data_IF_795683452339
#
_entry.id   IF_795683452339
#
_cell.length_a   1.000
_cell.length_b   1.000
_cell.length_c   1.000
_cell.angle_alpha   90.00
_cell.angle_beta   90.00
_cell.angle_gamma   90.00
#
_symmetry.space_group_name_H-M   'P 1'
#
loop_
_entity.id
_entity.type
_entity.pdbx_description
1 polymer ?
#
# COMPACT_ATOMS: atom_id res chain seq x y z
N UNK A 1 29.25 35.16 1.04
CA UNK A 1 27.71 34.94 1.44
C UNK A 1 27.90 34.70 3.46
N UNK A 2 26.22 34.99 3.83
CA UNK A 2 26.37 35.00 5.05
C UNK A 2 26.22 33.34 5.56
N UNK A 3 26.98 32.95 6.69
CA UNK A 3 27.00 31.63 6.72
C UNK A 3 25.48 30.72 6.77
N UNK A 4 24.39 31.35 7.70
CA UNK A 4 23.15 31.19 7.02
C UNK A 4 22.75 30.61 5.58
N UNK A 5 23.15 31.55 4.91
CA UNK A 5 22.75 31.28 3.61
C UNK A 5 23.36 30.20 2.78
N UNK A 6 24.98 30.04 3.39
CA UNK A 6 25.45 28.60 3.25
C UNK A 6 25.04 27.31 3.51
N UNK A 7 24.88 27.39 4.97
CA UNK A 7 23.58 26.11 5.51
C UNK A 7 22.60 26.26 4.91
N UNK A 8 21.57 26.92 4.78
CA UNK A 8 20.08 26.75 3.56
C UNK A 8 20.53 26.18 2.24
N UNK A 9 21.53 26.52 1.49
CA UNK A 9 21.82 26.37 0.06
C UNK A 9 22.87 25.11 -0.09
N UNK A 10 23.59 24.60 1.12
CA UNK A 10 23.93 23.10 0.84
C UNK A 10 23.85 21.88 2.14
N UNK A 11 23.23 22.58 3.25
CA UNK A 11 24.03 21.55 4.04
C UNK A 11 21.60 20.95 4.64
N UNK A 12 20.85 21.88 3.77
CA UNK A 12 19.36 21.49 4.15
C UNK A 12 19.11 20.44 3.16
N UNK A 13 19.71 20.20 1.57
CA UNK A 13 19.32 19.53 0.70
C UNK A 13 20.81 18.57 0.84
N UNK A 14 21.44 18.22 1.41
CA UNK A 14 22.10 16.68 2.19
C UNK A 14 21.72 16.48 3.00
N UNK A 15 21.01 16.94 3.68
CA UNK A 15 19.92 16.06 5.21
C UNK A 15 18.93 15.68 4.81
N UNK A 16 18.15 16.01 3.98
CA UNK A 16 17.04 15.80 2.96
C UNK A 16 17.22 14.69 2.48
N UNK A 17 18.90 14.44 1.09
CA UNK A 17 18.73 13.36 0.60
C UNK A 17 19.61 12.64 1.54
N UNK A 18 19.85 12.82 2.54
CA UNK A 18 20.42 11.33 3.64
C UNK A 18 19.10 10.87 4.06
N UNK A 19 18.22 11.49 4.17
CA UNK A 19 16.57 11.14 5.08
C UNK A 19 15.90 10.80 4.12
N UNK A 20 15.65 11.13 2.99
CA UNK A 20 15.08 10.04 1.65
C UNK A 20 15.69 9.06 1.47
N UNK A 21 16.74 9.02 1.11
CA UNK A 21 17.89 7.78 1.32
C UNK A 21 17.60 6.37 1.89
N UNK A 22 17.51 6.86 3.18
CA UNK A 22 17.62 5.99 4.14
C UNK A 22 16.16 5.53 4.22
N UNK A 23 15.55 6.28 4.23
CA UNK A 23 14.07 5.59 4.04
C UNK A 23 13.42 4.79 2.79
N UNK A 24 13.86 5.54 1.61
CA UNK A 24 13.11 4.86 0.34
C UNK A 24 14.37 3.65 -0.14
N UNK A 25 15.66 3.89 0.29
CA UNK A 25 16.41 2.00 0.42
C UNK A 25 15.54 0.97 1.02
N UNK A 26 15.27 1.70 2.28
CA UNK A 26 14.85 0.23 3.49
C UNK A 26 13.03 0.28 2.70
N UNK A 27 12.43 0.79 2.42
CA UNK A 27 10.83 0.83 2.43
C UNK A 27 11.20 0.05 0.89
N UNK A 28 11.83 0.38 -0.21
CA UNK A 28 11.87 -0.47 -1.12
C UNK A 28 13.01 -2.12 -0.87
N UNK A 29 13.69 -2.39 -0.29
CA UNK A 29 14.04 -3.15 0.50
C UNK A 29 13.26 -4.52 1.27
N UNK A 30 12.08 -3.68 2.04
CA UNK A 30 10.96 -4.17 2.54
C UNK A 30 10.27 -5.09 1.38
N UNK A 31 10.00 -4.45 0.56
CA UNK A 31 8.88 -5.00 -0.68
C UNK A 31 9.52 -5.87 -1.52
N UNK A 32 10.68 -6.43 -1.29
CA UNK A 32 11.30 -7.22 -2.12
C UNK A 32 11.43 -8.62 -0.63
N UNK A 33 10.83 -8.28 0.10
CA UNK A 33 10.29 -9.74 0.90
C UNK A 33 9.22 -10.49 0.49
N UNK A 34 9.09 -11.65 1.04
CA UNK A 34 7.84 -12.43 0.90
C UNK A 34 6.97 -12.10 1.80
N UNK A 35 5.63 -12.44 1.35
CA UNK A 35 4.46 -12.40 2.08
C UNK A 35 3.28 -13.64 2.02
N UNK A 36 2.20 -14.23 2.64
CA UNK A 36 1.55 -15.20 2.27
C UNK A 36 0.42 -14.65 1.92
N UNK A 37 -0.17 -14.32 0.85
CA UNK A 37 -1.20 -13.64 0.40
C UNK A 37 -3.14 -15.30 0.44
N UNK A 38 -3.98 -14.67 0.56
CA UNK A 38 -5.18 -15.19 0.91
C UNK A 38 -6.59 -14.56 0.34
N UNK A 39 -7.37 -15.39 -0.18
CA UNK A 39 -9.01 -14.93 -0.22
C UNK A 39 -9.00 -14.27 -1.49
N UNK A 40 -9.12 -12.49 -1.33
CA UNK A 40 -9.77 -11.93 -2.96
C UNK A 40 -7.91 -11.41 -3.66
N UNK A 41 -7.64 -10.93 -2.92
CA UNK A 41 -5.60 -10.91 -3.06
C UNK A 41 -4.98 -11.78 -3.90
N UNK A 42 -5.73 -13.27 -3.40
CA UNK A 42 -4.89 -14.36 -4.27
C UNK A 42 -5.69 -14.63 -5.59
N UNK A 43 -6.80 -13.81 -5.72
CA UNK A 43 -7.38 -14.20 -6.87
C UNK A 43 -7.13 -13.15 -8.00
N UNK A 44 -6.98 -11.72 -7.39
CA UNK A 44 -6.37 -10.47 -8.42
C UNK A 44 -5.00 -11.22 -8.54
N UNK A 45 -4.04 -11.59 -7.90
CA UNK A 45 -2.21 -12.29 -8.23
C UNK A 45 -2.73 -13.25 -9.69
N UNK A 46 -3.43 -13.69 -9.27
CA UNK A 46 -4.15 -15.12 -10.07
C UNK A 46 -4.60 -14.27 -11.57
N UNK A 47 -5.28 -12.98 -10.95
CA UNK A 47 -5.99 -12.61 -12.73
C UNK A 47 -4.43 -11.29 -13.04
N UNK A 48 -3.92 -11.23 -12.11
CA UNK A 48 -2.68 -10.29 -13.17
C UNK A 48 -1.45 -11.35 -13.57
N UNK A 49 -1.80 -12.89 -13.72
CA UNK A 49 -0.74 -13.86 -13.69
C UNK A 49 0.70 -14.00 -12.99
N UNK A 50 0.27 -13.36 -11.82
CA UNK A 50 1.34 -13.67 -10.80
C UNK A 50 1.46 -15.28 -10.12
N UNK A 51 2.07 -15.70 -10.56
CA UNK A 51 2.62 -17.07 -9.80
C UNK A 51 3.09 -17.09 -8.67
N UNK A 52 3.22 -18.04 -7.58
CA UNK A 52 3.85 -17.94 -6.37
C UNK A 52 5.31 -17.70 -7.21
N UNK A 53 6.33 -16.85 -6.04
CA UNK A 53 7.37 -16.47 -6.03
C UNK A 53 8.53 -17.56 -5.56
N UNK A 54 9.01 -18.88 -6.51
CA UNK A 54 10.09 -19.84 -6.30
C UNK A 54 10.22 -20.83 -6.86
N UNK A 55 11.32 -21.24 -7.45
CA UNK A 55 11.58 -22.82 -7.42
C UNK A 55 11.32 -23.99 -6.58
N UNK A 56 10.29 -24.14 -7.05
CA UNK A 56 9.83 -25.24 -5.76
C UNK A 56 8.85 -24.72 -4.55
N UNK A 57 7.98 -23.78 -4.95
CA UNK A 57 6.73 -24.00 -4.48
C UNK A 57 6.03 -25.28 -4.56
N UNK A 58 6.14 -25.47 -3.43
CA UNK A 58 4.89 -26.65 -2.83
C UNK A 58 3.75 -26.02 -2.71
N UNK A 59 2.44 -26.16 -3.14
CA UNK A 59 1.66 -25.04 -2.99
C UNK A 59 0.86 -25.88 -1.59
N UNK A 60 0.89 -25.61 -0.85
CA UNK A 60 0.56 -26.25 0.81
C UNK A 60 -0.97 -26.21 0.46
N UNK A 61 -0.91 -26.99 -0.17
CA UNK A 61 -3.20 -26.91 -0.44
C UNK A 61 -3.42 -27.19 1.24
N UNK A 62 -4.02 -26.86 1.67
CA UNK A 62 -4.34 -26.65 3.29
C UNK A 62 -4.99 -28.35 3.21
N UNK A 63 -4.20 -29.46 3.54
CA UNK A 63 -4.93 -30.69 3.61
C UNK A 63 -6.24 -30.24 4.88
N UNK A 64 -7.53 -30.06 3.88
CA UNK A 64 -8.18 -30.19 4.95
C UNK A 64 -9.00 -31.49 4.73
N UNK A 65 -8.60 -31.97 6.13
CA UNK A 65 -8.71 -33.08 6.95
C UNK A 65 -9.81 -33.24 7.13
N UNK A 66 -11.38 -33.79 6.37
CA UNK A 66 -12.21 -34.21 6.88
C UNK A 66 -12.64 -34.80 7.83
N UNK A 67 -12.86 -33.32 9.09
CA UNK A 67 -13.18 -34.26 10.40
C UNK A 67 -14.50 -34.46 10.01
N UNK A 68 -15.26 -35.56 9.82
CA UNK A 68 -15.60 -36.49 9.90
C UNK A 68 -17.44 -35.67 10.86
N UNK A 69 -18.53 -35.70 10.02
CA UNK A 69 -19.91 -35.44 10.73
C UNK A 69 -20.23 -36.11 10.98
N UNK A 70 -19.59 -37.10 12.09
CA UNK A 70 -20.00 -37.87 13.18
C UNK A 70 -19.77 -37.99 14.59
N UNK A 71 -20.70 -37.07 15.08
CA UNK A 71 -20.71 -37.13 16.77
C UNK A 71 -21.47 -36.55 17.25
N UNK A 72 -23.25 -36.90 17.27
CA UNK A 72 -23.76 -36.08 18.21
C UNK A 72 -23.25 -36.17 19.83
N UNK A 73 -23.21 -35.09 20.40
CA UNK A 73 -23.13 -34.95 22.14
C UNK A 73 -23.62 -33.93 22.04
N UNK A 74 -25.22 -34.06 22.52
CA UNK A 74 -25.96 -33.11 23.80
C UNK A 74 -25.28 -33.53 25.00
N UNK A 75 -24.31 -32.03 25.66
CA UNK A 75 -24.35 -32.18 26.70
C UNK A 75 -23.93 -30.79 27.48
N UNK A 76 -24.96 -30.59 28.07
CA UNK A 76 -25.16 -29.38 28.87
C UNK A 76 -24.48 -27.38 29.04
N UNK A 77 -25.13 -26.78 29.42
CA UNK A 77 -24.73 -25.53 30.17
C UNK A 77 -24.31 -25.70 31.36
N UNK A 78 -23.07 -24.88 31.07
CA UNK A 78 -22.67 -24.42 32.80
C UNK A 78 -23.02 -22.92 32.83
N UNK A 79 -23.82 -22.55 34.22
CA UNK A 79 -24.25 -22.11 34.94
C UNK A 79 -23.57 -21.77 35.90
N UNK A 80 -23.78 -20.18 36.49
CA UNK A 80 -23.15 -19.98 37.96
C UNK A 80 -21.99 -18.63 37.40
N UNK A 81 -22.12 -17.55 37.97
CA UNK A 81 -23.39 -16.76 39.08
C UNK A 81 -22.74 -16.31 40.23
N UNK A 82 -22.45 -14.66 39.65
CA UNK A 82 -23.30 -13.77 40.94
C UNK A 82 -22.93 -12.29 39.99
N UNK A 83 -24.11 -11.98 40.01
CA UNK A 83 -24.43 -10.73 40.93
C UNK A 83 -23.85 -9.96 41.40
N UNK A 84 -23.95 -8.13 41.00
CA UNK A 84 -24.90 -7.71 41.54
C UNK A 84 -25.27 -6.60 41.04
N UNK A 85 -26.78 -5.62 40.37
CA UNK A 85 -26.70 -4.25 40.14
C UNK A 85 -28.35 -3.93 39.07
N UNK A 86 -29.55 -4.16 39.65
CA UNK A 86 -30.43 -3.75 38.97
C UNK A 86 -30.33 -2.24 38.51
N UNK A 87 -31.25 -2.52 37.54
CA UNK A 87 -32.84 -1.81 37.39
C UNK A 87 -33.94 -2.29 35.95
N UNK A 88 -34.82 -2.61 36.07
CA UNK A 88 -36.08 -3.50 35.52
C UNK A 88 -36.83 -1.95 35.27
N UNK A 89 -37.07 -1.87 34.14
CA UNK A 89 -38.63 -2.18 32.96
C UNK A 89 -38.54 -1.53 32.42
N UNK A 90 -39.83 -1.36 31.17
CA UNK A 90 -39.46 -3.20 30.39
C UNK A 90 -39.99 -2.43 28.98
N UNK A 91 -40.99 -3.29 27.90
CA UNK A 91 -40.69 -3.76 26.96
C UNK A 91 -41.34 -2.86 25.55
N UNK A 92 -40.61 -3.29 24.18
CA UNK A 92 -41.58 -2.70 23.04
C UNK A 92 -41.31 -3.77 22.14
N UNK A 93 -42.00 -4.43 22.04
CA UNK A 93 -42.04 -5.28 20.27
C UNK A 93 -42.58 -4.67 19.14
N UNK A 94 -42.41 -5.67 18.41
CA UNK A 94 -42.49 -4.65 16.81
C UNK A 94 -43.46 -4.95 15.64
N UNK A 95 -43.69 -4.25 15.05
CA UNK A 95 -44.29 -4.38 13.67
C UNK A 95 -44.09 -5.51 12.80
N UNK A 96 -44.93 -6.72 12.94
CA UNK A 96 -44.50 -7.24 11.66
C UNK A 96 -45.28 -7.44 10.60
N UNK A 97 -44.53 -7.08 9.00
CA UNK A 97 -45.20 -6.59 7.99
C UNK A 97 -45.92 -8.37 7.24
N UNK A 98 -47.02 -8.69 6.79
CA UNK A 98 -47.25 -9.67 6.09
C UNK A 98 -46.74 -9.89 4.66
N UNK A 99 -47.18 -11.22 4.50
CA UNK A 99 -46.34 -11.26 3.19
C UNK A 99 -47.43 -11.26 1.91
N UNK A 100 -46.84 -10.94 1.11
CA UNK A 100 -47.65 -10.66 -0.57
C UNK A 100 -47.76 -11.82 -1.03
N UNK A 101 -48.70 -13.07 -0.99
CA UNK A 101 -48.73 -13.86 -1.91
C UNK A 101 -49.11 -13.46 -3.49
N UNK A 102 -48.53 -13.65 -5.00
CA UNK A 102 -49.38 -13.63 -5.79
C UNK A 102 -48.45 -14.30 -7.01
N UNK A 103 -49.43 -15.29 -7.21
CA UNK A 103 -48.82 -16.01 -8.58
C UNK A 103 -49.22 -14.78 -10.06
N UNK A 104 -49.07 -14.84 -11.53
CA UNK A 104 -48.69 -16.38 -11.89
C UNK A 104 -47.74 -16.00 -13.05
N UNK A 105 -46.90 -16.30 -13.73
CA UNK A 105 -46.95 -17.02 -15.42
C UNK A 105 -45.90 -17.71 -15.99
N UNK A 106 -45.93 -18.66 -16.72
CA UNK A 106 -45.14 -19.57 -17.21
C UNK A 106 -44.55 -18.32 -18.45
N UNK A 107 -43.09 -18.26 -19.01
CA UNK A 107 -42.76 -17.96 -20.22
C UNK A 107 -41.42 -18.59 -20.02
N UNK A 108 -41.16 -19.13 -21.59
CA UNK A 108 -40.13 -20.22 -22.01
C UNK A 108 -39.37 -19.16 -22.44
N UNK A 109 -38.06 -19.39 -22.20
CA UNK A 109 -36.94 -19.60 -23.19
C UNK A 109 -36.40 -18.35 -23.89
N UNK A 110 -35.24 -17.59 -23.67
CA UNK A 110 -34.37 -17.24 -24.64
C UNK A 110 -32.99 -16.96 -23.81
N UNK A 111 -32.00 -17.44 -23.34
CA UNK A 111 -31.32 -18.16 -24.81
C UNK A 111 -30.08 -16.59 -25.34
N UNK A 112 -29.97 -16.13 -24.27
CA UNK A 112 -28.42 -15.09 -24.32
C UNK A 112 -27.23 -15.39 -23.86
N UNK A 113 -26.54 -16.32 -24.25
CA UNK A 113 -24.93 -16.87 -24.04
C UNK A 113 -24.50 -15.11 -23.70
N UNK A 114 -24.87 -14.68 -22.64
CA UNK A 114 -23.49 -13.38 -22.56
C UNK A 114 -21.90 -14.64 -22.32
N UNK A 115 -21.53 -14.34 -22.75
CA UNK A 115 -19.97 -14.75 -22.75
C UNK A 115 -19.39 -13.95 -21.74
N UNK A 116 -19.57 -14.44 -20.28
CA UNK A 116 -19.14 -13.58 -19.33
C UNK A 116 -17.74 -14.01 -19.26
N UNK A 117 -16.65 -13.01 -19.65
CA UNK A 117 -15.59 -13.23 -19.20
C UNK A 117 -14.84 -13.63 -18.07
N UNK A 118 -14.62 -14.46 -18.03
CA UNK A 118 -14.36 -15.90 -17.07
C UNK A 118 -13.89 -15.11 -15.94
N UNK A 119 -14.95 -14.98 -14.98
CA UNK A 119 -14.03 -14.63 -13.76
C UNK A 119 -13.30 -15.96 -13.49
N UNK A 120 -12.01 -16.06 -12.95
CA UNK A 120 -11.26 -16.63 -12.33
C UNK A 120 -11.78 -17.58 -11.10
N UNK A 121 -11.51 -19.27 -11.29
CA UNK A 121 -12.59 -20.08 -10.07
C UNK A 121 -12.19 -19.49 -8.63
N UNK A 122 -13.21 -19.26 -8.02
CA UNK A 122 -12.74 -18.71 -6.64
C UNK A 122 -11.90 -19.69 -5.70
N UNK A 123 -11.18 -19.32 -5.06
CA UNK A 123 -9.68 -20.11 -4.67
C UNK A 123 -10.06 -20.71 -3.71
N UNK A 124 -10.47 -22.39 -3.47
CA UNK A 124 -10.49 -23.05 -2.53
C UNK A 124 -10.15 -22.10 -0.77
N UNK A 125 -11.23 -22.58 0.14
CA UNK A 125 -11.63 -21.78 1.35
C UNK A 125 -9.79 -22.73 2.15
N UNK A 126 -9.03 -21.09 2.51
CA UNK A 126 -7.39 -21.70 3.01
C UNK A 126 -6.77 -21.98 1.93
N UNK A 127 -6.37 -21.60 0.66
CA UNK A 127 -5.34 -22.13 0.05
C UNK A 127 -4.68 -20.32 0.30
N UNK A 128 -3.05 -20.66 0.51
CA UNK A 128 -2.43 -19.55 0.25
C UNK A 128 -1.49 -19.47 -0.74
N UNK A 129 -1.23 -18.48 -1.13
CA UNK A 129 -0.31 -18.49 -2.22
C UNK A 129 1.32 -17.35 -1.37
N UNK A 130 2.87 -17.70 -1.26
CA UNK A 130 3.67 -16.95 -0.86
C UNK A 130 4.14 -16.46 -2.36
N UNK A 131 4.19 -15.10 -2.09
CA UNK A 131 4.65 -13.95 -3.15
C UNK A 131 5.53 -13.19 -2.21
N UNK A 132 6.01 -12.46 -3.39
CA UNK A 132 6.38 -10.79 -3.08
C UNK A 132 6.03 -9.41 -2.55
N UNK A 133 5.67 -8.93 -1.38
CA UNK A 133 5.72 -8.18 -0.74
C UNK A 133 4.94 -6.82 -1.81
N UNK A 134 5.86 -6.60 -2.58
CA UNK A 134 5.05 -5.68 -3.75
C UNK A 134 4.30 -5.55 -4.04
N UNK A 135 3.67 -6.98 -4.51
CA UNK A 135 2.22 -7.14 -5.42
C UNK A 135 1.27 -6.96 -4.60
N UNK A 136 1.37 -6.22 -2.96
CA UNK A 136 0.12 -5.81 -2.28
C UNK A 136 -0.23 -4.08 -3.11
N UNK A 137 1.07 -3.57 -3.39
CA UNK A 137 0.87 -2.80 -4.61
C UNK A 137 -0.10 -2.91 -5.77
N UNK A 138 -0.10 -3.96 -6.36
CA UNK A 138 -0.88 -3.90 -7.69
C UNK A 138 -2.05 -4.70 -7.08
N UNK A 139 -2.41 -5.23 -5.62
CA UNK A 139 -3.84 -5.51 -5.62
C UNK A 139 -4.64 -4.29 -5.09
N UNK A 140 -3.54 -3.13 -4.24
CA UNK A 140 -4.35 -1.71 -3.94
C UNK A 140 -4.55 -1.06 -5.53
N UNK A 141 -4.08 -1.40 -6.44
CA UNK A 141 -4.40 -0.76 -7.82
C UNK A 141 -5.87 -1.19 -8.31
N UNK A 142 -6.40 -2.26 -7.99
CA UNK A 142 -7.83 -2.89 -8.58
C UNK A 142 -8.74 -1.39 -8.63
N UNK A 143 -9.37 -1.80 -9.56
CA UNK A 143 -10.04 -0.94 -10.03
C UNK A 143 -9.84 1.20 -10.64
N UNK A 144 -8.26 0.79 -10.38
CA UNK A 144 -7.81 2.20 -10.91
C UNK A 144 -7.43 2.11 -11.99
N UNK A 145 -7.58 3.59 -13.54
CA UNK A 145 -7.28 3.35 -14.63
C UNK A 145 -5.47 3.17 -14.87
N UNK A 146 -5.40 1.90 -15.71
CA UNK A 146 -3.78 1.21 -15.70
C UNK A 146 -3.84 -0.20 -15.09
N UNK A 147 -4.84 -0.98 -14.75
CA UNK A 147 -5.06 -2.31 -14.00
C UNK A 147 -4.67 -3.38 -14.58
N UNK A 148 -4.19 -3.39 -15.93
CA UNK A 148 -3.39 -4.59 -16.25
C UNK A 148 -2.10 -4.30 -16.49
N UNK A 149 -1.71 -3.43 -16.18
CA UNK A 149 -0.20 -2.55 -15.85
C UNK A 149 0.43 -2.67 -13.59
N UNK A 150 -0.95 -3.09 -13.36
CA UNK A 150 -0.63 -2.96 -11.78
C UNK A 150 0.68 -3.75 -11.93
N UNK A 151 1.34 -4.90 -11.97
CA UNK A 151 1.88 -5.71 -11.73
C UNK A 151 3.83 -4.99 -11.74
N UNK A 152 3.60 -4.00 -13.12
CA UNK A 152 4.66 -3.45 -13.82
C UNK A 152 5.00 -2.18 -12.69
N UNK A 153 3.61 -1.66 -12.59
CA UNK A 153 3.73 -0.28 -11.84
C UNK A 153 4.00 -0.78 -10.01
N UNK A 154 3.80 -2.09 -9.80
CA UNK A 154 4.66 -2.50 -8.36
C UNK A 154 6.13 -3.01 -8.62
N UNK A 155 6.70 -3.29 -9.67
CA UNK A 155 8.03 -3.28 -9.57
C UNK A 155 8.66 -1.91 -10.23
N UNK A 156 8.05 -1.26 -11.00
CA UNK A 156 8.44 0.28 -11.71
C UNK A 156 8.94 0.87 -10.22
N UNK A 157 7.72 1.33 -9.30
CA UNK A 157 7.67 1.79 -7.63
C UNK A 157 8.58 1.09 -6.87
N UNK A 158 8.79 -0.36 -6.64
CA UNK A 158 9.85 -0.44 -6.02
C UNK A 158 11.24 -0.45 -6.82
N UNK A 159 11.52 -0.39 -8.07
CA UNK A 159 12.77 0.21 -8.24
C UNK A 159 12.99 1.36 -8.42
N UNK A 160 12.11 2.32 -8.13
CA UNK A 160 11.65 3.91 -8.17
C UNK A 160 12.60 3.77 -6.57
N UNK A 161 11.73 3.00 -5.83
CA UNK A 161 12.13 3.38 -4.20
C UNK A 161 13.98 2.92 -3.85
N UNK A 162 13.87 1.81 -4.30
CA UNK A 162 15.41 1.72 -3.84
C UNK A 162 16.54 2.25 -4.53
N UNK A 163 16.65 2.25 -6.19
CA UNK A 163 17.58 2.91 -6.56
C UNK A 163 17.65 4.38 -6.68
N UNK A 164 16.11 5.32 -6.84
CA UNK A 164 16.08 6.31 -6.72
C UNK A 164 16.74 6.78 -4.92
N UNK A 165 16.36 5.85 -4.28
CA UNK A 165 16.73 6.34 -3.10
C UNK A 165 18.41 6.33 -2.86
N UNK A 166 18.87 5.77 -3.34
CA UNK A 166 20.27 5.15 -3.29
C UNK A 166 21.12 6.70 -4.32
N UNK A 167 20.33 6.32 -5.74
CA UNK A 167 21.48 7.78 -6.60
C UNK A 167 20.36 9.20 -5.65
N UNK A 168 19.67 9.51 -5.12
CA UNK A 168 19.22 10.78 -4.02
C UNK A 168 20.80 10.77 -2.90
N UNK A 169 20.71 9.39 -2.07
CA UNK A 169 21.25 9.63 -0.92
C UNK A 169 23.28 9.99 -1.66
N UNK A 170 23.45 9.57 -2.51
CA UNK A 170 24.77 10.13 -3.31
C UNK A 170 24.54 11.04 -3.84
N UNK A 171 23.76 11.56 -4.63
CA UNK A 171 23.07 13.23 -5.27
C UNK A 171 24.32 12.50 -6.77
N UNK A 172 23.64 11.17 -7.30
CA UNK A 172 23.79 11.48 -8.77
C UNK A 172 22.63 11.00 -9.16
N UNK A 173 22.23 12.24 -10.28
CA UNK A 173 21.14 12.68 -11.27
C UNK A 173 20.26 13.03 -10.14
N UNK A 174 20.11 13.47 -9.17
CA UNK A 174 19.08 13.77 -7.79
C UNK A 174 17.83 14.16 -8.31
N UNK A 175 17.91 15.00 -9.39
CA UNK A 175 16.98 15.49 -9.64
C UNK A 175 15.63 15.03 -10.28
N UNK A 176 15.70 14.22 -10.94
CA UNK A 176 15.52 12.81 -11.74
C UNK A 176 15.06 12.03 -10.84
N UNK A 177 16.21 11.48 -10.15
CA UNK A 177 15.39 10.72 -9.39
C UNK A 177 14.42 11.41 -8.01
N UNK A 178 14.48 12.14 -7.32
CA UNK A 178 13.67 13.49 -6.67
C UNK A 178 12.28 13.50 -7.34
N UNK A 179 12.05 13.66 -8.42
CA UNK A 179 11.06 13.77 -9.42
C UNK A 179 10.42 12.11 -9.45
N UNK A 180 10.99 11.10 -9.45
CA UNK A 180 10.61 9.62 -9.73
C UNK A 180 10.00 9.53 -8.17
N UNK A 181 10.75 10.09 -6.90
CA UNK A 181 10.30 9.96 -5.57
C UNK A 181 9.04 10.59 -5.64
N UNK A 182 8.12 12.20 -6.19
CA UNK A 182 7.41 12.64 -5.72
C UNK A 182 6.43 11.82 -6.65
N UNK A 183 6.32 11.27 -8.07
CA UNK A 183 5.69 10.33 -7.95
C UNK A 183 5.29 9.24 -7.21
N UNK A 184 6.17 8.29 -7.14
CA UNK A 184 5.66 7.32 -5.85
C UNK A 184 4.94 7.39 -4.81
N UNK A 185 5.18 8.95 -4.08
CA UNK A 185 4.74 9.26 -2.76
C UNK A 185 3.42 9.78 -3.03
N UNK A 186 3.34 11.01 -4.22
CA UNK A 186 1.96 11.05 -4.76
C UNK A 186 0.73 10.14 -5.10
N UNK A 187 1.33 8.80 -5.46
CA UNK A 187 0.58 7.82 -5.77
C UNK A 187 0.23 7.06 -4.47
N UNK A 188 1.15 7.05 -3.57
CA UNK A 188 0.98 6.16 -2.13
C UNK A 188 -0.05 6.94 -1.40
N UNK A 189 0.64 8.47 -0.98
CA UNK A 189 -0.35 9.70 -0.58
C UNK A 189 -1.88 9.07 -1.43
N UNK A 190 -2.46 9.10 -2.55
CA UNK A 190 -3.45 9.13 -2.73
C UNK A 190 -4.34 8.11 -2.80
N UNK A 191 -3.63 6.82 -2.82
CA UNK A 191 -4.36 6.13 -2.29
C UNK A 191 -5.01 5.60 -1.01
N UNK A 192 -4.00 6.22 -0.18
CA UNK A 192 -4.39 5.42 0.99
C UNK A 192 -4.04 6.87 1.92
N UNK A 193 -4.14 8.21 1.98
CA UNK A 193 -4.34 9.68 2.63
C UNK A 193 -5.15 10.25 2.60
N UNK A 194 -5.52 10.10 0.88
CA UNK A 194 -6.79 11.18 0.62
C UNK A 194 -8.14 10.38 0.98
N UNK A 195 -8.15 9.40 1.30
CA UNK A 195 -9.83 8.98 1.01
C UNK A 195 -10.14 9.46 3.05
N UNK A 196 -8.83 9.01 4.02
CA UNK A 196 -8.61 9.42 4.89
C UNK A 196 -9.18 11.19 6.04
N UNK A 197 -8.14 11.81 4.50
CA UNK A 197 -8.40 13.47 4.42
C UNK A 197 -9.83 14.02 4.05
N UNK A 198 -10.24 13.37 3.53
CA UNK A 198 -11.73 13.68 3.30
C UNK A 198 -12.85 13.37 4.35
N UNK A 199 -12.50 11.94 4.56
CA UNK A 199 -13.90 11.65 6.06
C UNK A 199 -13.24 12.67 6.90
N UNK A 200 -12.57 12.93 6.77
CA UNK A 200 -12.02 14.07 8.24
C UNK A 200 -12.43 15.40 7.64
N UNK A 201 -13.19 15.85 6.68
CA UNK A 201 -13.22 17.15 6.10
C UNK A 201 -12.04 18.07 5.45
N UNK A 202 -11.10 17.20 5.50
CA UNK A 202 -10.02 18.26 5.30
C UNK A 202 -9.33 18.99 5.86
N UNK A 203 -9.79 18.71 7.79
CA UNK A 203 -9.48 18.83 9.15
C UNK A 203 -8.35 18.40 9.41
N UNK A 204 -6.89 18.58 9.14
CA UNK A 204 -6.05 17.91 9.61
C UNK A 204 -5.42 18.65 11.16
N UNK A 205 -5.69 19.22 11.85
CA UNK A 205 -6.01 19.06 13.18
C UNK A 205 -6.75 18.27 13.88
N UNK A 206 -7.97 18.16 13.22
CA UNK A 206 -9.13 16.88 13.91
C UNK A 206 -8.28 15.76 13.87
N UNK A 207 -7.32 15.45 12.67
CA UNK A 207 -6.84 14.22 12.35
C UNK A 207 -6.17 14.19 13.35
N UNK A 208 -5.01 14.82 13.95
CA UNK A 208 -4.09 14.78 14.58
C UNK A 208 -4.69 14.89 16.03
N UNK A 209 -5.56 14.59 16.35
CA UNK A 209 -6.29 14.47 17.95
C UNK A 209 -7.35 13.31 18.03
N UNK A 210 -7.01 12.60 17.07
CA UNK A 210 -7.59 11.35 17.16
C UNK A 210 -6.66 10.06 17.48
N UNK A 211 -6.39 9.97 18.93
CA UNK A 211 -5.80 9.04 19.24
C UNK A 211 -6.16 7.44 19.30
N UNK A 212 -7.18 7.14 18.71
CA UNK A 212 -7.73 5.89 17.86
C UNK A 212 -7.02 5.58 16.58
N UNK A 213 -6.41 6.84 16.08
CA UNK A 213 -6.18 6.51 14.81
C UNK A 213 -4.16 7.12 15.11
N UNK A 214 -3.45 7.41 16.02
CA UNK A 214 -2.53 7.98 16.10
C UNK A 214 -1.29 7.47 14.81
N UNK A 215 -1.34 5.68 15.14
CA UNK A 215 -0.01 5.04 13.92
C UNK A 215 -0.69 5.54 13.32
N UNK A 216 -1.80 5.76 12.22
CA UNK A 216 -2.04 5.91 10.69
C UNK A 216 -2.22 7.32 10.50
N UNK A 217 -2.87 8.34 11.54
CA UNK A 217 -2.12 9.81 11.25
C UNK A 217 -0.09 10.09 11.11
N UNK A 218 -0.11 9.19 12.06
CA UNK A 218 1.69 9.37 11.68
C UNK A 218 2.03 9.10 10.59
N UNK A 219 2.22 7.85 10.03
CA UNK A 219 2.12 7.36 8.43
C UNK A 219 1.67 8.64 7.32
N UNK A 220 0.43 9.08 7.58
CA UNK A 220 0.08 10.31 6.94
C UNK A 220 0.75 11.38 6.51
N UNK A 221 1.50 12.33 7.95
CA UNK A 221 2.34 13.04 8.13
C UNK A 221 3.71 12.65 7.32
N UNK A 222 3.91 11.64 8.06
CA UNK A 222 5.59 11.03 7.14
C UNK A 222 5.36 11.08 5.34
N UNK A 223 4.54 10.10 5.13
CA UNK A 223 4.26 10.31 3.61
C UNK A 223 4.45 11.61 3.38
N UNK A 224 3.40 12.57 3.55
CA UNK A 224 3.35 14.27 2.97
C UNK A 224 4.64 14.70 3.48
N UNK A 225 5.51 14.47 4.58
CA UNK A 225 6.33 14.98 4.70
C UNK A 225 7.92 14.73 4.05
N UNK A 226 8.00 13.30 3.83
CA UNK A 226 8.57 12.52 2.38
C UNK A 226 8.20 13.00 0.54
N UNK A 227 6.79 13.80 0.90
CA UNK A 227 6.46 14.17 -0.49
C UNK A 227 7.05 15.47 -0.51
N UNK A 228 7.07 16.35 0.38
CA UNK A 228 7.12 18.07 0.11
C UNK A 228 8.95 17.79 0.48
N UNK A 229 9.43 17.18 0.68
CA UNK A 229 10.97 16.56 0.74
C UNK A 229 11.69 16.81 -0.20
N UNK A 230 11.11 16.01 -1.02
CA UNK A 230 11.57 15.03 -2.38
C UNK A 230 11.20 16.57 -3.40
N UNK A 231 10.15 16.77 -3.06
CA UNK A 231 9.50 18.37 -4.28
C UNK A 231 11.27 19.70 -3.60
N UNK A 232 11.00 19.34 -2.15
CA UNK A 232 12.01 20.37 -2.39
C UNK A 232 13.71 20.01 -2.76
N UNK A 233 13.83 18.57 -3.39
CA UNK A 233 15.15 18.22 -3.84
C UNK A 233 15.14 18.58 -5.22
N UNK A 234 13.50 18.43 -5.45
CA UNK A 234 13.68 18.52 -7.28
C UNK A 234 13.97 20.22 -7.97
N UNK A 235 13.36 21.29 -7.16
CA UNK A 235 13.81 22.20 -6.81
C UNK A 235 14.85 22.76 -6.65
N UNK A 236 15.23 22.65 -5.49
CA UNK A 236 17.04 23.01 -4.75
C UNK A 236 18.10 22.29 -5.70
N UNK A 237 17.41 20.95 -6.10
CA UNK A 237 19.01 20.23 -6.53
C UNK A 237 19.84 19.27 -5.79
N UNK A 238 20.77 18.96 -6.18
CA UNK A 238 21.69 17.92 -5.15
C UNK A 238 22.20 18.64 -4.11
N UNK A 239 22.48 19.70 -3.86
CA UNK A 239 23.22 20.89 -3.06
C UNK A 239 24.97 20.45 -3.58
N UNK A 240 26.00 21.62 -2.71
CA UNK A 240 27.08 21.14 -3.07
C UNK A 240 27.81 20.33 -2.65
N UNK A 241 27.84 19.36 -1.78
CA UNK A 241 28.10 17.86 -1.55
C UNK A 241 27.94 16.48 -2.58
N UNK A 242 27.48 17.08 -3.76
CA UNK A 242 26.97 15.85 -4.67
C UNK A 242 27.97 15.57 -5.60
N UNK A 243 27.68 14.09 -5.57
CA UNK A 243 28.72 13.65 -6.75
C UNK A 243 28.43 13.85 -8.16
N UNK A 244 27.40 14.37 -8.60
CA UNK A 244 26.96 15.55 -9.92
C UNK A 244 28.33 16.62 -9.89
N UNK A 245 28.17 17.32 -8.72
CA UNK A 245 29.06 17.85 -8.71
C UNK A 245 30.48 18.00 -9.14
N UNK A 246 30.93 17.12 -8.22
CA UNK A 246 32.33 16.36 -8.57
C UNK A 246 32.60 16.19 -9.88
N UNK A 247 31.54 15.45 -10.50
CA UNK A 247 32.07 14.87 -11.87
C UNK A 247 32.18 16.03 -12.47
N UNK A 248 31.00 16.90 -12.47
CA UNK A 248 31.19 18.06 -13.55
C UNK A 248 32.31 19.28 -13.44
N UNK A 249 32.39 18.94 -12.03
CA UNK A 249 33.22 20.67 -12.07
C UNK A 249 35.05 20.62 -12.17
N UNK A 250 35.59 19.28 -11.92
CA UNK A 250 36.68 18.85 -12.37
C UNK A 250 37.69 18.77 -13.47
N UNK A 251 36.97 19.64 -14.15
CA UNK A 251 37.16 19.97 -15.90
C UNK A 251 38.48 21.05 -16.22
N UNK A 252 38.01 22.31 -15.36
CA UNK A 252 38.59 23.77 -15.83
C UNK A 252 39.72 23.69 -15.21
N UNK A 253 40.05 22.72 -13.30
CA UNK A 253 41.45 23.00 -12.76
C UNK A 253 43.01 22.73 -13.89
N UNK A 254 42.54 21.93 -15.33
CA UNK A 254 43.66 21.62 -16.26
C UNK A 254 44.08 22.82 -17.14
N UNK A 255 43.43 23.77 -17.81
CA UNK A 255 42.86 24.87 -18.81
C UNK A 255 43.91 25.55 -18.38
N UNK A 256 43.97 26.20 -16.85
CA UNK A 256 44.55 27.41 -16.65
C UNK A 256 46.46 27.06 -16.18
N UNK A 257 46.51 25.95 -15.79
CA UNK A 257 47.96 25.42 -15.61
C UNK A 257 48.93 25.49 -16.94
N UNK A 258 48.33 25.75 -18.04
CA UNK A 258 49.12 25.77 -19.48
C UNK A 258 49.22 27.52 -20.74
N UNK A 259 48.51 28.34 -19.63
CA UNK A 259 48.91 29.69 -19.96
C UNK A 259 49.70 30.34 -18.91
#
# INVERSE_FOLDING_TARGET
MAFSQSCAANFVPFLARLVLGAVFITAGASKLGQTDYTGDDLRTLRELGVLAAGPGVTLHRASYSPQDPAGGGSGQPIGGGQDEGGTQTPPTTPPTVPPTSGGTDAGAQQGGGDAGAGQAPTPPAGETVRSYKLYGIATMLKGTPGEPYAKYLAWAATIAELVGGAMVLVGLFARFWALSLVGVMGVAFYLTSWPMLTEAGFNIFALASSPEKGVQNAIMYLQLSLLVMSLGIVVTGPGAASLDRFLFKGGDEGAEAES
#
